data_IF_806583017696
#
_entry.id   IF_806583017696
#
_cell.length_a   1.000
_cell.length_b   1.000
_cell.length_c   1.000
_cell.angle_alpha   90.00
_cell.angle_beta   90.00
_cell.angle_gamma   90.00
#
_symmetry.space_group_name_H-M   'P 1'
#
loop_
_entity.id
_entity.type
_entity.pdbx_description
1 polymer ?
#
# COMPACT_ATOMS: atom_id res chain seq x y z
N UNK A 1 6.89 -19.02 -8.11
CA UNK A 1 6.97 -17.70 -7.60
C UNK A 1 7.79 -18.07 -6.51
N UNK A 2 8.01 -16.87 -5.52
CA UNK A 2 9.28 -17.26 -4.62
C UNK A 2 8.62 -16.23 -3.63
N UNK A 3 8.46 -15.49 -3.38
CA UNK A 3 7.43 -14.73 -2.27
C UNK A 3 5.90 -14.08 -3.41
N UNK A 4 4.74 -13.65 -2.25
CA UNK A 4 3.59 -13.09 -1.86
C UNK A 4 3.77 -12.01 -1.01
N UNK A 5 2.84 -10.92 -1.40
CA UNK A 5 2.58 -9.87 -0.01
C UNK A 5 1.38 -10.02 -0.26
N UNK A 6 0.91 -9.92 1.39
CA UNK A 6 -0.37 -10.13 1.74
C UNK A 6 -0.84 -8.82 1.78
N UNK A 7 -2.33 -8.44 1.33
CA UNK A 7 -3.36 -7.55 1.47
C UNK A 7 -3.97 -7.57 1.99
N UNK A 8 -4.90 -6.76 2.77
CA UNK A 8 -6.20 -6.64 3.13
C UNK A 8 -7.21 -6.93 2.79
N UNK A 9 -6.89 -7.01 1.42
CA UNK A 9 -7.70 -7.00 0.42
C UNK A 9 -7.95 -8.79 -0.23
N UNK A 10 -6.95 -9.10 0.16
CA UNK A 10 -7.04 -10.72 -0.59
C UNK A 10 -7.72 -11.44 0.47
N UNK A 11 -7.82 -11.31 1.54
CA UNK A 11 -8.68 -12.29 3.08
C UNK A 11 -10.29 -11.64 2.78
N UNK A 12 -10.40 -10.25 2.29
CA UNK A 12 -11.80 -9.94 1.82
C UNK A 12 -12.39 -10.53 0.50
N UNK A 13 -11.86 -10.46 -0.29
CA UNK A 13 -12.00 -11.20 -1.71
C UNK A 13 -12.23 -12.61 -1.30
N UNK A 14 -11.14 -13.41 -0.70
CA UNK A 14 -11.08 -14.76 -0.42
C UNK A 14 -12.71 -15.15 0.19
N UNK A 15 -12.93 -14.76 1.53
CA UNK A 15 -14.41 -15.02 2.21
C UNK A 15 -15.46 -14.04 1.89
N UNK A 16 -15.62 -12.81 1.19
CA UNK A 16 -16.67 -12.58 1.19
C UNK A 16 -17.02 -12.52 -0.72
N UNK A 17 -18.27 -13.35 -1.20
CA UNK A 17 -18.40 -13.36 -2.28
C UNK A 17 -19.17 -11.27 -3.00
N UNK A 18 -19.18 -11.14 -2.48
CA UNK A 18 -20.12 -9.56 -2.96
C UNK A 18 -18.34 -8.93 -2.70
N UNK A 19 -17.82 -8.63 -2.02
CA UNK A 19 -16.40 -8.06 -2.15
C UNK A 19 -15.76 -8.96 -3.60
N UNK A 20 -15.51 -9.70 -3.66
CA UNK A 20 -14.84 -10.66 -4.50
C UNK A 20 -15.13 -9.78 -5.98
N UNK A 21 -16.96 -10.04 -5.99
CA UNK A 21 -17.96 -9.53 -7.10
C UNK A 21 -17.02 -8.03 -7.72
N UNK A 22 -16.80 -7.17 -6.56
CA UNK A 22 -16.30 -5.80 -6.76
C UNK A 22 -14.71 -5.60 -7.92
N UNK A 23 -14.07 -7.24 -7.56
CA UNK A 23 -12.74 -7.43 -8.08
C UNK A 23 -13.43 -8.34 -9.77
N UNK A 24 -14.12 -8.17 -9.80
CA UNK A 24 -14.83 -9.31 -11.00
C UNK A 24 -14.28 -10.85 -10.67
N UNK A 25 -14.11 -11.03 -9.13
CA UNK A 25 -13.79 -12.49 -9.33
C UNK A 25 -15.28 -13.44 -8.22
N UNK A 26 -15.20 -14.49 -8.73
CA UNK A 26 -15.81 -15.32 -8.35
C UNK A 26 -15.41 -16.89 -7.19
N UNK A 27 -16.11 -16.54 -6.46
CA UNK A 27 -15.20 -17.96 -5.10
C UNK A 27 -16.20 -18.90 -5.09
N UNK A 28 -14.96 -19.88 -5.07
CA UNK A 28 -13.90 -20.24 -4.30
C UNK A 28 -12.73 -19.74 -5.43
N UNK A 29 -11.91 -18.52 -5.52
CA UNK A 29 -10.49 -18.63 -6.08
C UNK A 29 -9.06 -19.44 -5.64
N UNK A 30 -8.54 -18.65 -6.43
CA UNK A 30 -6.95 -18.54 -5.43
C UNK A 30 -6.83 -17.68 -4.69
N UNK A 31 -5.72 -17.04 -3.70
CA UNK A 31 -5.10 -15.95 -2.88
C UNK A 31 -4.09 -15.15 -3.28
N UNK A 32 -3.98 -14.04 -2.92
CA UNK A 32 -3.42 -12.87 -2.74
C UNK A 32 -3.45 -12.17 -4.08
N UNK A 33 -2.67 -11.05 -3.95
CA UNK A 33 -2.86 -10.43 -5.14
C UNK A 33 -1.39 -9.93 -5.96
N UNK A 34 -0.33 -9.74 -5.06
CA UNK A 34 1.07 -9.17 -5.08
C UNK A 34 1.86 -10.47 -5.15
N UNK A 35 2.66 -10.95 -6.00
CA UNK A 35 3.85 -11.25 -6.63
C UNK A 35 5.26 -10.90 -6.42
N UNK A 36 6.04 -12.35 -6.07
CA UNK A 36 7.47 -11.97 -6.93
C UNK A 36 7.52 -13.78 -7.22
N UNK A 37 8.74 -13.63 -7.86
CA UNK A 37 9.02 -14.77 -9.14
C UNK A 37 10.28 -15.01 -10.14
N UNK A 38 10.49 -15.77 -10.42
CA UNK A 38 11.23 -15.85 -11.48
C UNK A 38 10.24 -15.79 -12.95
N UNK A 39 10.51 -15.80 -13.97
CA UNK A 39 9.69 -16.02 -15.64
C UNK A 39 10.14 -17.72 -15.81
N UNK A 40 9.34 -19.07 -15.90
CA UNK A 40 9.87 -19.82 -16.17
C UNK A 40 9.39 -20.26 -17.76
N UNK A 41 8.10 -19.39 -18.20
CA UNK A 41 7.47 -19.67 -19.80
C UNK A 41 7.42 -17.84 -20.26
N UNK A 42 7.57 -17.61 -21.70
CA UNK A 42 7.48 -16.58 -22.30
C UNK A 42 6.61 -17.17 -23.57
N UNK A 43 5.25 -16.79 -23.46
CA UNK A 43 4.37 -16.86 -24.62
C UNK A 43 4.45 -16.40 -25.66
N UNK A 44 3.77 -16.72 -27.07
CA UNK A 44 4.22 -15.95 -28.62
C UNK A 44 3.49 -14.46 -28.43
N UNK A 45 4.33 -13.59 -28.91
CA UNK A 45 4.06 -11.96 -28.91
C UNK A 45 4.20 -11.41 -27.51
N UNK A 46 4.70 -12.06 -26.41
CA UNK A 46 4.96 -11.41 -25.12
C UNK A 46 6.59 -10.65 -25.71
N UNK A 47 6.87 -9.56 -25.14
CA UNK A 47 8.65 -8.71 -25.31
C UNK A 47 8.64 -7.99 -24.30
N UNK A 48 9.69 -7.76 -23.76
CA UNK A 48 10.69 -6.87 -22.85
C UNK A 48 10.21 -8.02 -21.79
N UNK A 49 10.50 -9.62 -21.73
CA UNK A 49 10.66 -10.59 -20.17
C UNK A 49 11.02 -11.78 -21.25
N UNK A 50 12.24 -12.31 -20.40
CA UNK A 50 12.56 -13.38 -20.92
C UNK A 50 12.62 -14.81 -19.54
N UNK A 51 12.82 -16.08 -20.19
CA UNK A 51 13.13 -17.09 -18.99
C UNK A 51 14.37 -16.82 -18.29
N UNK A 52 14.40 -16.78 -16.95
CA UNK A 52 15.17 -16.42 -15.87
C UNK A 52 15.45 -14.68 -15.61
N UNK A 53 14.33 -13.80 -16.11
CA UNK A 53 13.90 -12.75 -15.62
C UNK A 53 13.48 -12.82 -13.96
N UNK A 54 14.13 -12.01 -13.09
CA UNK A 54 13.30 -11.77 -11.82
C UNK A 54 12.52 -10.92 -11.85
N UNK A 55 10.74 -11.37 -11.29
CA UNK A 55 10.11 -9.80 -12.02
C UNK A 55 8.93 -9.54 -10.65
N UNK A 56 8.26 -9.32 -10.14
CA UNK A 56 7.32 -8.59 -9.64
C UNK A 56 6.09 -7.73 -9.70
N UNK A 57 4.92 -8.18 -9.21
CA UNK A 57 3.90 -7.61 -10.03
C UNK A 57 2.41 -8.02 -9.37
N UNK A 58 1.33 -7.70 -10.22
CA UNK A 58 -0.13 -8.41 -9.60
C UNK A 58 -1.18 -9.28 -10.39
N UNK A 59 -1.18 -10.76 -9.34
CA UNK A 59 -2.04 -11.22 -10.10
C UNK A 59 -3.10 -11.45 -8.98
N UNK A 60 -4.54 -10.68 -9.45
CA UNK A 60 -6.07 -10.30 -7.97
C UNK A 60 -6.33 -11.77 -7.91
N UNK A 61 -6.02 -12.31 -6.67
CA UNK A 61 -6.88 -13.35 -6.14
C UNK A 61 -6.06 -15.03 -6.69
N UNK A 62 -5.02 -14.64 -7.13
CA UNK A 62 -4.28 -15.89 -7.65
C UNK A 62 -2.76 -15.49 -7.72
N UNK A 63 -2.05 -14.90 -6.65
CA UNK A 63 -0.54 -14.52 -6.59
C UNK A 63 0.16 -15.73 -5.55
N UNK A 64 -0.97 -15.90 -4.81
CA UNK A 64 -0.15 -17.30 -3.68
C UNK A 64 0.18 -18.61 -4.30
N UNK A 65 0.87 -18.79 -4.63
CA UNK A 65 0.63 -20.31 -6.19
C UNK A 65 1.91 -20.36 -6.81
N UNK A 66 2.11 -21.79 -6.81
CA UNK A 66 3.95 -22.12 -7.23
C UNK A 66 4.04 -22.02 -8.86
N UNK A 67 3.03 -21.56 -9.86
CA UNK A 67 3.35 -21.08 -10.87
C UNK A 67 1.87 -19.89 -10.93
N UNK A 68 2.10 -18.83 -12.05
CA UNK A 68 1.06 -18.13 -12.12
C UNK A 68 1.38 -17.69 -13.78
N UNK A 69 -0.38 -18.01 -14.48
CA UNK A 69 -0.06 -17.56 -15.50
C UNK A 69 -0.85 -16.01 -15.73
N UNK A 70 -0.09 -14.89 -16.28
CA UNK A 70 -0.27 -13.47 -16.46
C UNK A 70 -0.56 -13.68 -18.17
N UNK A 71 -2.08 -13.16 -18.71
CA UNK A 71 -2.07 -12.96 -20.14
C UNK A 71 -2.04 -11.62 -20.21
N UNK A 72 -1.60 -11.18 -22.05
CA UNK A 72 -1.55 -9.97 -22.15
C UNK A 72 -2.78 -9.11 -21.86
N UNK A 73 -2.81 -7.99 -21.51
CA UNK A 73 -1.49 -7.21 -21.38
C UNK A 73 -1.08 -7.54 -20.05
N UNK A 74 0.72 -7.32 -20.62
CA UNK A 74 1.67 -7.71 -19.28
C UNK A 74 1.77 -6.85 -18.31
N UNK A 75 1.56 -5.49 -18.34
CA UNK A 75 1.46 -4.19 -18.03
C UNK A 75 1.48 -3.88 -16.58
N UNK A 76 1.21 -5.25 -16.06
CA UNK A 76 1.01 -5.42 -14.12
C UNK A 76 2.20 -6.06 -13.77
N UNK A 77 3.41 -6.62 -14.96
CA UNK A 77 4.71 -6.95 -14.15
C UNK A 77 6.23 -5.81 -14.63
N UNK A 78 6.81 -6.25 -13.84
CA UNK A 78 7.96 -5.29 -13.67
C UNK A 78 9.29 -5.91 -13.73
N UNK A 79 10.22 -5.96 -13.88
CA UNK A 79 11.49 -6.52 -13.73
C UNK A 79 12.17 -5.64 -12.04
N UNK A 80 12.31 -7.12 -11.46
CA UNK A 80 12.51 -6.85 -10.21
C UNK A 80 14.09 -6.55 -9.97
N UNK A 81 14.35 -5.08 -9.44
CA UNK A 81 15.81 -4.92 -9.55
C UNK A 81 16.98 -5.80 -8.89
N UNK A 82 17.87 -5.87 -9.53
CA UNK A 82 18.98 -6.00 -8.15
C UNK A 82 19.56 -5.46 -7.23
N UNK A 83 19.57 -6.07 -5.83
CA UNK A 83 19.97 -5.21 -4.82
C UNK A 83 17.86 -5.12 -4.04
N UNK A 84 17.28 -5.72 -4.92
CA UNK A 84 15.87 -5.87 -3.96
C UNK A 84 15.18 -7.39 -4.06
N UNK A 85 15.39 -7.83 -2.85
CA UNK A 85 14.69 -9.19 -2.53
C UNK A 85 13.25 -9.36 -2.89
N UNK A 86 13.16 -10.78 -2.97
CA UNK A 86 11.66 -11.22 -3.85
C UNK A 86 10.70 -11.07 -2.69
N UNK A 87 11.23 -10.60 -1.48
CA UNK A 87 10.30 -10.76 -0.32
C UNK A 87 9.41 -9.29 -0.33
N UNK A 88 10.63 -8.24 -0.49
CA UNK A 88 10.18 -6.32 -0.56
C UNK A 88 9.46 -6.59 -1.96
N UNK A 89 10.06 -7.03 -3.35
CA UNK A 89 9.60 -6.98 -4.32
C UNK A 89 8.18 -7.04 -4.76
N UNK A 90 7.84 -8.31 -3.71
CA UNK A 90 6.22 -9.05 -3.84
C UNK A 90 5.28 -7.66 -2.79
N UNK A 91 6.09 -7.18 -2.28
CA UNK A 91 4.88 -6.06 -1.58
C UNK A 91 4.63 -4.72 -1.99
N UNK A 92 5.39 -4.28 -3.48
CA UNK A 92 5.16 -3.31 -3.59
C UNK A 92 3.87 -2.90 -4.82
N UNK A 93 3.50 -3.62 -5.70
CA UNK A 93 2.14 -3.58 -6.35
C UNK A 93 0.77 -3.35 -5.55
N UNK A 94 0.72 -3.72 -4.92
CA UNK A 94 -0.74 -3.23 -4.14
C UNK A 94 -0.50 -1.71 -3.53
N UNK A 95 0.71 -2.15 -2.61
CA UNK A 95 0.70 -1.04 -1.48
C UNK A 95 1.23 0.23 -1.86
N UNK A 96 2.26 -0.09 -2.85
CA UNK A 96 3.69 1.11 -3.24
C UNK A 96 2.94 1.92 -4.24
N UNK A 97 1.87 1.38 -5.06
CA UNK A 97 1.20 1.90 -6.12
C UNK A 97 -0.27 2.58 -5.65
N UNK A 98 -0.80 1.73 -4.31
CA UNK A 98 -2.22 2.96 -3.60
C UNK A 98 -1.40 4.19 -2.78
N UNK A 99 -0.40 3.95 -2.51
CA UNK A 99 0.28 5.08 -1.70
C UNK A 99 0.46 6.05 -2.17
N UNK A 100 1.29 5.90 -3.85
CA UNK A 100 1.88 7.16 -5.10
C UNK A 100 0.35 7.71 -5.39
N UNK A 101 -0.46 6.35 -5.34
CA UNK A 101 -2.02 7.17 -6.02
C UNK A 101 -2.58 8.10 -5.28
N UNK A 102 -2.70 7.83 -4.09
CA UNK A 102 -3.17 8.27 -2.71
C UNK A 102 -2.70 9.71 -2.64
N UNK A 103 -1.20 10.01 -2.78
CA UNK A 103 -0.44 11.15 -2.44
C UNK A 103 -0.64 11.73 -4.12
N UNK A 104 -0.78 11.52 -5.03
CA UNK A 104 -0.90 12.25 -6.32
C UNK A 104 -2.56 12.57 -6.65
N UNK A 105 -3.40 12.03 -6.03
CA UNK A 105 -5.04 12.31 -6.11
C UNK A 105 -5.59 13.38 -5.00
N UNK A 106 -4.34 13.86 -4.10
CA UNK A 106 -4.32 14.88 -2.78
C UNK A 106 -3.92 16.28 -3.90
N UNK A 107 -3.04 15.76 -5.10
CA UNK A 107 -2.38 16.49 -5.71
C UNK A 107 -0.60 17.14 -4.75
N UNK A 108 -0.13 16.23 -4.25
CA UNK A 108 1.30 16.36 -3.09
C UNK A 108 2.12 17.37 -3.74
N UNK A 109 2.17 18.45 -2.72
CA UNK A 109 3.33 19.76 -2.91
C UNK A 109 4.67 19.69 -2.16
N UNK A 110 5.83 20.05 -2.18
CA UNK A 110 7.10 20.65 -1.75
C UNK A 110 5.98 21.50 -0.44
N UNK A 111 6.68 21.32 0.68
CA UNK A 111 6.19 22.50 1.34
C UNK A 111 4.25 22.05 2.23
N UNK A 112 4.03 20.89 1.87
CA UNK A 112 2.59 20.37 2.43
C UNK A 112 2.91 19.92 4.13
N UNK A 113 1.87 19.64 4.55
CA UNK A 113 1.92 19.50 5.99
C UNK A 113 0.25 18.15 5.71
N UNK A 114 1.10 17.39 5.50
CA UNK A 114 -0.18 15.96 5.17
C UNK A 114 -0.32 15.34 6.53
N UNK A 115 -1.81 14.96 6.79
CA UNK A 115 -2.29 13.89 7.90
C UNK A 115 -2.27 12.86 7.49
N UNK A 116 -1.66 11.43 7.52
CA UNK A 116 -1.71 10.23 6.78
C UNK A 116 -2.40 9.40 8.10
N UNK A 117 -3.31 8.70 7.62
CA UNK A 117 -4.66 8.10 8.88
C UNK A 117 -3.57 6.24 8.31
N UNK A 118 -3.38 5.41 9.20
CA UNK A 118 -2.82 4.62 8.90
C UNK A 118 -1.94 4.22 8.25
N UNK A 119 -0.78 5.32 9.15
CA UNK A 119 0.40 5.82 8.69
C UNK A 119 1.91 4.31 9.07
N UNK A 120 1.28 3.73 10.07
CA UNK A 120 2.26 2.39 10.03
C UNK A 120 2.04 1.00 9.67
N UNK A 121 0.99 1.42 8.82
CA UNK A 121 0.34 0.11 7.93
C UNK A 121 1.08 -0.34 6.51
N UNK A 122 0.77 -1.34 5.95
CA UNK A 122 1.40 -1.91 4.98
C UNK A 122 1.46 -0.63 3.79
N UNK A 123 -0.25 0.24 3.35
CA UNK A 123 0.15 1.22 3.02
C UNK A 123 1.08 2.58 3.28
N UNK A 124 1.01 2.58 4.24
CA UNK A 124 1.37 4.02 5.26
C UNK A 124 2.99 3.85 5.41
N UNK A 125 3.69 3.37 5.45
CA UNK A 125 5.31 3.20 5.31
C UNK A 125 5.55 3.43 4.08
N UNK A 126 4.78 3.44 3.10
CA UNK A 126 5.02 3.68 1.55
C UNK A 126 4.79 5.18 1.69
N UNK A 127 3.31 5.32 1.99
CA UNK A 127 2.69 6.96 2.12
C UNK A 127 3.64 8.39 2.95
N UNK A 128 4.33 7.54 3.92
CA UNK A 128 4.54 8.72 4.80
C UNK A 128 6.32 8.66 3.74
N UNK A 129 6.85 7.93 3.41
CA UNK A 129 8.32 8.14 2.75
C UNK A 129 8.35 8.35 1.45
N UNK A 130 7.05 8.24 0.74
CA UNK A 130 6.83 9.23 -0.50
C UNK A 130 6.65 10.65 -0.19
N UNK A 131 5.64 10.67 0.32
CA UNK A 131 4.98 12.41 1.49
C UNK A 131 6.88 13.04 1.50
N UNK A 132 7.44 12.48 2.39
CA UNK A 132 8.46 13.11 2.79
C UNK A 132 9.59 12.98 1.82
N UNK A 133 10.20 12.60 1.08
CA UNK A 133 10.49 13.01 -0.40
C UNK A 133 10.23 13.49 -1.16
N UNK A 134 9.17 13.79 -1.28
CA UNK A 134 7.83 14.80 -1.95
C UNK A 134 8.65 16.47 -1.40
N UNK A 135 8.99 16.25 -0.36
CA UNK A 135 9.26 17.58 0.37
C UNK A 135 8.31 18.02 1.31
N UNK A 136 7.30 17.09 1.57
CA UNK A 136 6.11 17.51 2.40
C UNK A 136 6.69 17.08 4.45
N UNK A 137 5.95 17.53 5.20
CA UNK A 137 6.27 17.51 6.09
C UNK A 137 5.07 16.38 6.92
N UNK A 138 5.18 15.43 7.49
CA UNK A 138 4.18 14.06 7.38
C UNK A 138 3.62 14.14 8.59
N UNK A 139 2.31 13.85 8.99
CA UNK A 139 1.92 13.56 10.76
C UNK A 139 1.49 12.32 10.86
N UNK A 140 1.81 11.61 11.07
CA UNK A 140 1.26 9.97 10.89
C UNK A 140 0.15 9.68 12.48
N UNK A 141 -0.98 8.86 11.91
CA UNK A 141 -1.58 9.03 12.84
C UNK A 141 -1.69 7.12 12.94
N UNK A 142 -1.25 6.91 14.87
CA UNK A 142 -0.97 5.20 14.54
C UNK A 142 -1.47 5.36 16.66
N UNK A 143 -1.09 4.51 17.01
CA UNK A 143 -1.00 3.71 18.73
C UNK A 143 -0.20 4.56 19.37
N UNK A 144 -0.08 4.65 20.37
CA UNK A 144 0.99 5.44 21.29
C UNK A 144 2.27 4.10 21.01
N UNK A 145 1.83 2.74 20.97
CA UNK A 145 3.60 2.09 20.60
C UNK A 145 4.12 1.98 19.70
N UNK A 146 3.40 2.16 18.95
CA UNK A 146 4.00 2.67 17.45
C UNK A 146 4.45 4.07 16.95
N UNK A 147 4.75 5.29 17.91
CA UNK A 147 5.12 6.36 17.23
C UNK A 147 6.98 6.29 17.03
N UNK A 148 7.56 5.59 17.67
CA UNK A 148 8.51 5.57 17.08
C UNK A 148 9.47 5.01 16.28
N UNK A 149 8.13 3.73 15.89
CA UNK A 149 8.22 3.51 14.31
C UNK A 149 7.82 4.60 13.33
N UNK A 150 7.05 5.37 13.92
CA UNK A 150 6.93 6.03 12.67
C UNK A 150 7.63 7.57 12.42
N UNK A 151 8.19 7.79 13.47
CA UNK A 151 9.43 8.70 13.41
C UNK A 151 10.29 8.29 12.62
N UNK A 152 10.57 6.65 13.02
CA UNK A 152 11.86 6.18 12.11
C UNK A 152 11.78 6.20 10.61
N UNK A 153 10.41 6.15 10.26
CA UNK A 153 10.05 6.52 9.02
C UNK A 153 10.05 8.28 8.52
N UNK A 154 10.41 8.97 9.03
CA UNK A 154 10.37 10.59 8.67
C UNK A 154 8.72 11.21 9.81
N UNK A 155 7.37 10.14 10.13
CA UNK A 155 6.46 11.02 10.37
C UNK A 155 6.51 11.70 11.60
N UNK A 156 5.41 12.63 12.18
CA UNK A 156 5.22 13.16 13.26
C UNK A 156 4.51 12.34 14.01
N UNK A 157 4.35 11.43 14.57
CA UNK A 157 3.42 10.50 15.17
C UNK A 157 2.25 11.23 16.29
N UNK A 158 0.82 10.77 16.07
CA UNK A 158 -0.23 11.36 16.50
C UNK A 158 -1.35 10.34 17.07
N UNK A 159 -1.90 10.39 18.06
CA UNK A 159 -2.98 9.33 18.58
C UNK A 159 -3.99 9.62 17.56
N UNK A 160 -4.79 8.32 16.95
CA UNK A 160 -5.88 8.19 16.03
C UNK A 160 -6.92 8.17 16.99
N UNK A 161 -8.26 8.38 17.07
CA UNK A 161 -9.79 8.50 17.64
C UNK A 161 -10.03 9.14 18.35
N UNK A 162 -11.12 9.61 18.95
CA UNK A 162 -12.21 10.68 19.35
C UNK A 162 -10.84 12.13 19.98
N UNK A 163 -11.36 13.13 19.17
CA UNK A 163 -10.77 14.21 19.03
C UNK A 163 -9.46 14.72 18.45
N UNK A 164 -9.45 13.84 17.34
CA UNK A 164 -8.11 13.64 16.76
C UNK A 164 -8.04 15.17 16.40
N UNK A 165 -8.66 15.69 15.44
CA UNK A 165 -9.11 17.43 14.78
C UNK A 165 -8.29 18.62 15.45
N UNK A 166 -8.13 17.98 17.52
CA UNK A 166 -8.04 19.14 18.33
C UNK A 166 -6.91 18.69 18.38
N UNK A 167 -6.27 17.51 18.38
CA UNK A 167 -4.74 17.02 18.35
C UNK A 167 -4.09 17.51 17.30
N UNK A 168 -4.36 17.00 16.29
CA UNK A 168 -3.68 17.81 14.72
C UNK A 168 -3.37 18.86 15.21
N UNK A 169 -4.67 20.40 15.36
CA UNK A 169 -4.82 21.74 15.74
C UNK A 169 -3.49 22.08 16.45
N UNK A 170 -3.69 21.46 17.70
CA UNK A 170 -2.23 21.55 18.75
C UNK A 170 -1.12 21.53 18.13
N UNK A 171 -0.58 20.09 17.33
CA UNK A 171 0.72 19.92 17.31
C UNK A 171 0.98 20.71 15.73
N UNK A 172 -0.03 21.03 14.57
CA UNK A 172 0.10 21.51 13.94
C UNK A 172 -0.44 23.01 13.72
N UNK A 173 0.14 24.02 14.54
CA UNK A 173 -0.97 25.25 14.78
C UNK A 173 -0.71 25.99 13.67
N UNK A 174 -0.34 25.90 12.45
CA UNK A 174 -0.28 26.31 10.92
C UNK A 174 -1.07 25.99 9.98
N UNK A 175 -1.98 24.60 10.62
CA UNK A 175 -2.91 24.21 10.12
C UNK A 175 -1.94 22.72 9.36
N UNK A 176 -2.79 21.60 8.79
CA UNK A 176 -2.49 20.71 7.62
C UNK A 176 -3.04 21.03 6.16
N UNK A 177 -2.74 20.97 4.90
CA UNK A 177 -3.37 21.39 3.91
C UNK A 177 -3.27 20.15 3.31
N UNK A 178 -3.03 19.25 3.62
CA UNK A 178 -3.82 17.27 3.08
C UNK A 178 -3.81 16.92 4.02
N UNK A 179 -4.72 15.15 3.34
CA UNK A 179 -4.84 14.57 4.56
C UNK A 179 -4.85 12.94 3.48
N UNK A 180 -4.45 11.87 3.96
CA UNK A 180 -4.86 11.00 3.00
C UNK A 180 -5.04 10.01 4.37
N UNK A 181 -6.62 8.82 3.89
CA UNK A 181 -6.63 8.03 4.72
C UNK A 181 -6.74 6.54 4.29
N UNK A 182 -5.80 6.25 4.57
CA UNK A 182 -5.31 4.49 3.87
C UNK A 182 -6.25 3.56 4.94
N UNK A 183 -6.86 3.89 5.80
CA UNK A 183 -7.53 2.74 7.10
C UNK A 183 -9.10 2.78 7.25
N UNK A 184 -9.45 3.84 6.82
CA UNK A 184 -10.71 4.23 7.26
C UNK A 184 -11.57 5.55 6.75
N UNK A 185 -11.85 6.22 7.80
CA UNK A 185 -12.11 7.68 7.34
C UNK A 185 -11.94 8.93 7.88
N UNK A 186 -11.83 8.46 9.35
CA UNK A 186 -11.60 9.31 10.82
C UNK A 186 -10.23 10.36 10.47
N UNK A 187 -9.57 9.79 9.35
CA UNK A 187 -8.61 11.11 8.99
C UNK A 187 -8.94 12.04 8.33
N UNK A 188 -10.06 11.61 7.56
CA UNK A 188 -10.49 12.40 6.05
C UNK A 188 -11.64 13.40 7.17
N UNK A 189 -12.10 12.67 7.66
CA UNK A 189 -13.82 13.50 8.58
C UNK A 189 -12.63 14.64 9.77
N UNK A 190 -11.47 14.09 10.03
CA UNK A 190 -10.80 15.41 11.01
C UNK A 190 -10.15 16.22 10.20
N UNK A 191 -10.13 15.53 8.94
CA UNK A 191 -9.04 16.80 7.78
C UNK A 191 -10.22 18.16 7.48
N UNK A 192 -11.67 17.54 6.90
CA UNK A 192 -12.49 18.05 6.40
C UNK A 192 -12.69 19.09 7.59
N UNK A 193 -12.99 18.68 8.95
CA UNK A 193 -13.49 19.19 10.21
C UNK A 193 -12.31 20.40 10.11
N UNK A 194 -10.80 20.35 10.03
CA UNK A 194 -9.72 21.20 9.83
C UNK A 194 -10.10 22.17 8.80
N UNK A 195 -10.86 22.00 7.84
CA UNK A 195 -11.52 23.07 6.73
C UNK A 195 -10.11 22.61 5.34
N UNK A 196 -9.63 21.89 5.93
CA UNK A 196 -8.94 20.88 4.22
C UNK A 196 -10.04 20.77 3.08
N UNK A 197 -9.69 21.20 1.96
CA UNK A 197 -10.74 21.45 0.76
C UNK A 197 -11.09 19.83 0.62
N UNK A 198 -12.21 19.02 0.36
CA UNK A 198 -11.98 17.75 -0.02
C UNK A 198 -11.36 17.20 -1.53
N UNK A 199 -11.00 17.86 -2.28
CA UNK A 199 -9.69 17.77 -3.50
C UNK A 199 -8.30 17.45 -2.89
N UNK A 200 -8.31 18.12 -1.89
CA UNK A 200 -7.00 17.99 -1.07
C UNK A 200 -6.96 16.31 0.19
N UNK A 201 -7.73 16.00 -0.34
CA UNK A 201 -8.08 14.78 0.87
C UNK A 201 -8.16 12.84 -0.09
N UNK A 202 -7.65 11.91 0.12
CA UNK A 202 -7.99 11.19 -0.15
C UNK A 202 -8.03 9.72 0.55
N UNK A 203 -8.82 8.91 -0.06
CA UNK A 203 -8.96 7.90 1.15
C UNK A 203 -8.80 5.91 0.60
N UNK A 204 -8.24 5.24 0.56
CA UNK A 204 -8.55 3.76 0.51
C UNK A 204 -9.29 2.92 0.89
N UNK A 205 -9.51 3.01 2.33
CA UNK A 205 -10.73 1.88 2.79
C UNK A 205 -11.86 2.36 3.32
N UNK A 206 -12.34 3.44 3.19
CA UNK A 206 -13.46 3.91 3.54
C UNK A 206 -14.95 3.48 3.10
N UNK A 207 -14.93 2.55 2.47
CA UNK A 207 -16.05 2.01 1.93
C UNK A 207 -16.24 2.76 0.45
N UNK A 208 -18.11 2.17 0.32
CA UNK A 208 -18.68 2.39 -1.04
C UNK A 208 -18.71 4.83 -1.18
N UNK A 209 -18.65 5.13 0.35
CA UNK A 209 -19.12 6.66 0.07
C UNK A 209 -18.33 7.02 1.24
N UNK A 210 -16.89 7.44 0.88
CA UNK A 210 -15.86 8.23 1.45
C UNK A 210 -16.89 9.89 1.86
N UNK A 211 -16.22 10.49 2.74
CA UNK A 211 -17.23 11.34 3.75
C UNK A 211 -16.75 12.91 3.00
N UNK A 212 -17.88 13.61 2.86
CA UNK A 212 -17.97 14.82 2.28
C UNK A 212 -17.56 15.21 0.77
N UNK A 213 -17.38 14.39 0.03
CA UNK A 213 -16.92 14.14 -1.39
C UNK A 213 -15.45 14.19 -1.19
N UNK A 214 -14.75 13.72 -0.42
CA UNK A 214 -13.04 13.19 -0.66
C UNK A 214 -13.26 12.08 -1.63
N UNK A 215 -11.99 11.92 -2.45
CA UNK A 215 -11.73 11.01 -3.28
C UNK A 215 -11.55 9.95 -2.96
N UNK A 216 -12.12 8.67 -3.11
CA UNK A 216 -11.55 7.23 -2.80
C UNK A 216 -10.65 6.84 -4.16
N UNK A 217 -9.38 6.31 -3.89
CA UNK A 217 -8.21 5.82 -4.27
C UNK A 217 -7.83 4.26 -4.47
N UNK A 218 -7.38 3.18 -4.81
CA UNK A 218 -6.44 2.53 -4.93
C UNK A 218 -5.28 2.38 -6.08
N UNK A 219 -5.09 1.13 -6.37
CA UNK A 219 -3.16 0.95 -6.85
C UNK A 219 -3.37 1.46 -8.42
N UNK A 220 -4.70 0.90 -8.67
CA UNK A 220 -5.50 0.80 -10.21
C UNK A 220 -4.96 2.67 -10.51
N UNK A 221 -5.09 3.16 -10.16
CA UNK A 221 -4.94 4.85 -10.17
C UNK A 221 -3.58 5.58 -9.77
N UNK A 222 -2.58 4.42 -9.82
CA UNK A 222 -1.27 5.19 -9.71
C UNK A 222 -0.77 5.11 -11.35
N UNK A 223 0.27 5.95 -11.49
CA UNK A 223 0.64 6.27 -12.90
C UNK A 223 1.94 5.04 -13.27
N UNK A 224 1.98 5.02 -14.66
CA UNK A 224 2.85 4.02 -15.00
C UNK A 224 3.97 3.85 -14.57
N UNK A 225 4.91 5.07 -14.22
CA UNK A 225 6.40 5.31 -13.49
C UNK A 225 6.21 5.23 -12.24
N UNK A 226 5.17 5.15 -11.19
CA UNK A 226 5.50 4.87 -10.13
C UNK A 226 6.32 3.55 -9.25
N UNK A 227 6.25 2.61 -10.36
CA UNK A 227 7.06 1.21 -10.03
C UNK A 227 8.94 1.05 -9.95
N UNK A 228 9.04 2.22 -10.83
CA UNK A 228 10.62 2.81 -11.14
C UNK A 228 10.69 3.24 -10.13
N UNK A 229 10.13 4.73 -9.89
CA UNK A 229 10.25 5.86 -9.30
C UNK A 229 10.49 5.00 -7.31
N UNK A 230 9.55 3.88 -7.20
CA UNK A 230 9.69 3.09 -5.49
C UNK A 230 11.07 1.93 -5.73
N UNK A 231 11.16 1.62 -6.87
CA UNK A 231 12.51 1.18 -7.00
C UNK A 231 13.61 1.59 -6.35
N UNK A 232 13.73 2.92 -7.41
CA UNK A 232 14.99 3.47 -7.20
C UNK A 232 15.15 4.23 -6.31
N UNK A 233 13.96 4.48 -5.31
CA UNK A 233 14.19 5.45 -3.91
C UNK A 233 14.99 4.08 -2.86
N UNK A 234 14.55 2.85 -3.24
CA UNK A 234 14.56 1.81 -2.06
C UNK A 234 16.46 1.40 -2.22
N UNK A 235 16.78 1.59 -3.45
CA UNK A 235 17.92 1.13 -3.76
C UNK A 235 18.69 2.51 -3.90
N UNK A 236 18.34 3.59 -3.92
CA UNK A 236 19.22 4.65 -2.96
C UNK A 236 18.71 4.72 -1.79
N UNK A 237 18.84 3.88 -0.36
CA UNK A 237 18.16 3.94 1.04
C UNK A 237 17.51 5.07 1.25
N UNK A 238 16.67 5.85 0.32
CA UNK A 238 15.53 6.46 0.68
C UNK A 238 14.49 5.96 1.09
N UNK A 239 14.05 5.22 0.62
CA UNK A 239 12.65 4.63 1.02
C UNK A 239 13.01 2.65 1.69
N UNK A 240 12.26 2.66 2.76
CA UNK A 240 12.66 1.14 2.95
C UNK A 240 11.39 0.74 3.27
N UNK A 241 11.32 -0.70 2.97
CA UNK A 241 9.99 -1.63 3.56
C UNK A 241 9.97 -2.19 4.38
N UNK A 242 9.41 -2.35 5.15
CA UNK A 242 9.39 -3.41 6.68
C UNK A 242 8.69 -4.28 6.26
N UNK A 243 9.10 -5.61 6.45
CA UNK A 243 8.80 -6.76 6.03
C UNK A 243 8.66 -7.37 7.95
N UNK A 244 7.78 -7.03 8.25
CA UNK A 244 6.77 -7.49 9.94
C UNK A 244 6.83 -8.83 10.08
N UNK A 245 6.20 -9.78 9.07
CA UNK A 245 6.93 -11.39 9.01
C UNK A 245 6.54 -12.06 7.87
N UNK A 246 7.24 -13.19 7.95
CA UNK A 246 7.58 -13.67 6.55
C UNK A 246 7.01 -15.53 6.87
N UNK A 247 6.23 -15.83 6.39
CA UNK A 247 5.85 -16.81 6.62
C UNK A 247 5.71 -17.93 4.84
N UNK A 248 6.11 -19.14 5.34
CA UNK A 248 6.39 -20.54 4.26
C UNK A 248 4.31 -20.84 4.07
N UNK A 249 4.26 -21.09 2.65
CA UNK A 249 3.24 -21.31 2.32
C UNK A 249 2.00 -22.07 2.99
N UNK A 250 2.66 -23.22 3.61
CA UNK A 250 2.24 -23.77 4.82
C UNK A 250 1.39 -23.42 5.80
N UNK A 251 2.00 -22.00 6.54
CA UNK A 251 1.40 -21.70 7.18
C UNK A 251 0.71 -20.05 6.86
N UNK A 252 0.00 -20.34 5.78
CA UNK A 252 -0.60 -19.46 5.28
C UNK A 252 -1.94 -18.53 5.80
N UNK A 253 -2.26 -19.53 6.88
CA UNK A 253 -3.51 -19.20 7.72
C UNK A 253 -2.72 -18.33 9.13
N UNK A 254 -1.88 -18.47 9.33
CA UNK A 254 -0.99 -18.09 10.34
C UNK A 254 -0.65 -16.37 9.93
N UNK A 255 -0.55 -16.63 8.55
CA UNK A 255 0.14 -15.16 8.16
C UNK A 255 -0.86 -14.06 7.48
N UNK A 256 -2.30 -15.11 7.15
CA UNK A 256 -3.32 -14.29 6.89
C UNK A 256 -3.97 -14.10 8.66
N UNK A 257 -4.19 -14.75 9.33
CA UNK A 257 -4.26 -14.43 11.03
C UNK A 257 -3.60 -13.38 11.21
N UNK A 258 -2.77 -13.04 11.18
CA UNK A 258 -1.71 -11.93 11.76
C UNK A 258 -1.76 -10.89 11.00
N UNK A 259 -2.29 -10.82 9.67
CA UNK A 259 -2.57 -9.16 8.53
C UNK A 259 -3.87 -8.68 9.27
N UNK A 260 -4.58 -10.47 9.26
CA UNK A 260 -6.29 -9.31 9.76
C UNK A 260 -6.31 -8.81 10.48
N UNK A 261 -5.13 -8.92 11.83
CA UNK A 261 -5.45 -8.35 13.36
C UNK A 261 -4.83 -6.96 12.88
N UNK A 262 -4.66 -6.20 11.65
CA UNK A 262 -4.39 -4.94 11.29
C UNK A 262 -3.26 -4.35 12.48
N UNK A 263 -2.41 -5.07 13.08
CA UNK A 263 -1.17 -4.36 13.99
C UNK A 263 -0.29 -4.91 13.89
N UNK A 264 0.29 -5.13 12.59
CA UNK A 264 1.88 -5.44 12.09
C UNK A 264 2.26 -3.72 11.39
N UNK A 265 3.89 -3.32 11.93
CA UNK A 265 3.97 -2.35 11.13
C UNK A 265 5.01 -2.74 9.82
N UNK A 266 4.35 -2.49 8.81
CA UNK A 266 4.64 -2.83 6.99
C UNK A 266 4.11 -3.62 7.07
N UNK A 267 4.79 -4.69 6.41
CA UNK A 267 4.40 -5.84 5.77
C UNK A 267 4.24 -7.37 5.76
N UNK A 268 3.27 -8.34 5.79
CA UNK A 268 3.45 -9.84 5.66
C UNK A 268 3.44 -9.99 4.66
N UNK A 269 4.60 -11.29 4.29
CA UNK A 269 5.02 -11.93 2.73
C UNK A 269 4.51 -13.26 3.58
N UNK A 270 4.29 -14.17 2.22
CA UNK A 270 4.15 -15.55 2.05
C UNK A 270 5.52 -15.79 1.24
N UNK A 271 6.50 -16.82 1.54
CA UNK A 271 7.25 -17.40 0.98
C UNK A 271 6.93 -18.70 0.24
N UNK A 272 7.22 -19.23 -1.18
CA UNK A 272 6.66 -20.06 -1.89
C UNK A 272 8.02 -21.04 -2.21
#
# INVERSE_FOLDING_TARGET
MTAAGLNPMDWSIASRPEAAARFGITVPSGFGSDLAGVIDEVGDGVTGFAVGDRVYGGALGRAVADFVVVKPPVDALWHTPEGISDEVASTLPVAGLTAAAALAAIGLRPGDTVLVGGAAGGVGVFAVQLARLAGATVIGTASPGTFEFLRQLGAEPLAYGPGLANRVRALAPGGVTAATDLFGTETAEAALALGVAPERISTVAAGPNPPGGVRATGAIDAATDVPEQITDAILAGKLTVPIAAAFPVEKIRDAVTLQAGRHVHGKVVVTL
#
